data_IF_405743081288
#
_entry.id   IF_405743081288
#
_cell.length_a   1.000
_cell.length_b   1.000
_cell.length_c   1.000
_cell.angle_alpha   90.00
_cell.angle_beta   90.00
_cell.angle_gamma   90.00
#
_symmetry.space_group_name_H-M   'P 1'
#
loop_
_entity.id
_entity.type
_entity.pdbx_description
1 polymer ?
#
# COMPACT_ATOMS: atom_id res chain seq x y z
N UNK A 1 -32.69 26.09 -33.97
CA UNK A 1 -32.65 26.10 -32.65
C UNK A 1 -33.70 25.01 -32.90
N UNK A 2 -33.16 23.27 -32.78
CA UNK A 2 -33.56 22.28 -32.77
C UNK A 2 -32.77 20.97 -32.63
N UNK A 3 -31.69 20.71 -32.22
CA UNK A 3 -30.86 19.73 -32.00
C UNK A 3 -30.03 19.04 -30.73
N UNK A 4 -30.04 20.12 -29.81
CA UNK A 4 -29.63 19.60 -28.40
C UNK A 4 -30.08 19.13 -27.51
N UNK A 5 -30.73 18.01 -27.90
CA UNK A 5 -31.34 17.27 -26.79
C UNK A 5 -30.77 15.56 -26.91
N UNK A 6 -29.77 15.17 -27.49
CA UNK A 6 -29.36 13.38 -28.16
C UNK A 6 -28.30 13.25 -27.23
N UNK A 7 -27.41 14.36 -26.40
CA UNK A 7 -26.14 13.63 -25.96
C UNK A 7 -25.90 13.64 -24.50
N UNK A 8 -27.16 13.67 -23.97
CA UNK A 8 -27.33 13.82 -22.82
C UNK A 8 -27.41 12.06 -21.97
N UNK A 9 -27.39 10.88 -22.88
CA UNK A 9 -27.88 9.75 -22.32
C UNK A 9 -26.63 8.66 -22.16
N UNK A 10 -25.39 9.30 -22.53
CA UNK A 10 -24.53 7.91 -22.97
C UNK A 10 -23.46 8.00 -21.26
N UNK A 11 -23.61 9.01 -20.47
CA UNK A 11 -22.88 9.10 -19.13
C UNK A 11 -23.24 8.47 -17.78
N UNK A 12 -23.78 7.63 -17.93
CA UNK A 12 -24.73 6.64 -16.69
C UNK A 12 -24.01 5.36 -16.78
N UNK A 13 -22.94 4.84 -17.44
CA UNK A 13 -22.36 3.53 -17.64
C UNK A 13 -20.60 3.15 -17.27
N UNK A 14 -20.26 4.23 -16.14
CA UNK A 14 -19.01 3.22 -15.29
C UNK A 14 -19.07 3.64 -14.33
N UNK A 15 -20.20 2.88 -13.21
CA UNK A 15 -19.88 2.60 -12.08
C UNK A 15 -20.12 1.11 -12.01
N UNK A 16 -19.09 0.51 -12.19
CA UNK A 16 -19.45 -0.91 -12.32
C UNK A 16 -18.07 -1.99 -12.34
N UNK A 17 -18.46 -2.46 -11.60
CA UNK A 17 -17.91 -3.66 -10.35
C UNK A 17 -15.97 -3.34 -9.61
N UNK A 18 -16.75 -2.93 -8.35
CA UNK A 18 -15.72 -3.62 -7.06
C UNK A 18 -16.52 -4.85 -6.68
N UNK A 19 -16.17 -6.11 -7.76
CA UNK A 19 -16.65 -7.24 -6.95
C UNK A 19 -15.24 -7.41 -6.28
N UNK A 20 -15.25 -7.35 -4.82
CA UNK A 20 -14.27 -7.67 -3.75
C UNK A 20 -14.16 -9.27 -3.63
N UNK A 21 -14.87 -10.19 -4.20
CA UNK A 21 -14.42 -11.83 -3.97
C UNK A 21 -13.13 -11.92 -3.29
N UNK A 22 -12.68 -10.94 -2.31
CA UNK A 22 -11.25 -10.97 -1.36
C UNK A 22 -11.80 -11.77 -0.34
N UNK A 23 -10.85 -12.84 0.22
CA UNK A 23 -11.38 -13.70 1.80
C UNK A 23 -11.31 -12.19 2.69
N UNK A 24 -11.37 -12.48 3.81
CA UNK A 24 -11.41 -11.16 4.85
C UNK A 24 -9.74 -11.15 5.55
N UNK A 25 -8.99 -11.80 5.26
CA UNK A 25 -7.35 -11.74 5.70
C UNK A 25 -7.03 -10.72 4.29
N UNK A 26 -7.61 -10.68 3.19
CA UNK A 26 -7.05 -9.81 1.93
C UNK A 26 -7.55 -8.53 2.36
N UNK A 27 -8.69 -8.27 2.77
CA UNK A 27 -9.10 -6.62 3.27
C UNK A 27 -8.11 -6.26 4.32
N UNK A 28 -7.88 -6.91 5.65
CA UNK A 28 -7.43 -6.68 6.18
C UNK A 28 -6.06 -6.18 6.21
N UNK A 29 -4.96 -6.58 4.88
CA UNK A 29 -4.03 -6.78 4.84
C UNK A 29 -3.83 -5.65 4.11
N UNK A 30 -5.04 -5.22 3.24
CA UNK A 30 -4.89 -4.35 1.86
C UNK A 30 -5.26 -3.12 2.86
N UNK A 31 -6.07 -2.82 3.83
CA UNK A 31 -6.21 -2.03 4.49
C UNK A 31 -4.90 -1.24 5.17
N UNK A 32 -4.34 -2.81 5.90
CA UNK A 32 -2.83 -2.09 5.92
C UNK A 32 -2.03 -0.99 5.85
N UNK A 33 -1.70 -1.76 4.34
CA UNK A 33 -0.73 -1.35 2.83
C UNK A 33 -1.20 0.01 2.83
N UNK A 34 -2.28 -0.31 2.42
CA UNK A 34 -3.10 1.80 1.87
C UNK A 34 -3.24 2.76 2.95
N UNK A 35 -3.04 2.04 4.17
CA UNK A 35 -2.77 3.13 5.76
C UNK A 35 -1.37 3.58 5.75
N UNK A 36 -0.35 2.48 5.38
CA UNK A 36 1.33 2.97 5.10
C UNK A 36 1.07 4.11 4.23
N UNK A 37 0.75 3.81 2.87
CA UNK A 37 1.17 4.58 1.52
C UNK A 37 0.71 5.62 2.21
N UNK A 38 -0.81 5.80 2.53
CA UNK A 38 -1.17 7.43 3.07
C UNK A 38 -0.32 8.24 3.94
N UNK A 39 -0.52 7.22 5.10
CA UNK A 39 0.67 8.07 6.00
C UNK A 39 1.94 8.32 5.81
N UNK A 40 2.50 7.80 4.43
CA UNK A 40 3.77 8.44 4.30
C UNK A 40 4.18 9.14 2.83
N UNK A 41 2.25 9.29 2.29
CA UNK A 41 2.26 10.30 1.35
C UNK A 41 2.22 11.67 1.99
N UNK A 42 1.19 11.70 3.00
CA UNK A 42 1.35 12.49 4.20
C UNK A 42 2.25 13.27 4.77
N UNK A 43 3.61 12.06 5.29
CA UNK A 43 4.59 12.32 5.85
C UNK A 43 5.44 13.45 4.58
N UNK A 44 5.64 12.78 3.44
CA UNK A 44 6.49 13.11 2.59
C UNK A 44 6.13 15.05 2.30
N UNK A 45 4.64 15.18 1.94
CA UNK A 45 4.12 16.56 1.70
C UNK A 45 4.38 17.21 3.21
N UNK A 46 4.51 16.94 4.10
CA UNK A 46 4.85 17.60 5.69
C UNK A 46 6.54 17.97 5.44
N UNK A 47 7.01 17.33 5.24
CA UNK A 47 8.54 17.48 4.80
C UNK A 47 9.65 17.43 3.74
N UNK A 48 8.30 18.63 3.01
CA UNK A 48 8.79 18.74 1.34
C UNK A 48 9.61 17.61 0.99
N UNK A 49 9.26 16.55 0.86
CA UNK A 49 9.88 14.89 -0.17
C UNK A 49 9.36 14.81 -0.80
N UNK A 50 9.60 14.03 -2.16
CA UNK A 50 8.79 13.80 -3.26
C UNK A 50 8.27 12.26 -2.62
N UNK A 51 6.84 12.16 -2.88
CA UNK A 51 5.55 11.20 -2.66
C UNK A 51 6.75 9.87 -2.83
N UNK A 52 6.48 9.03 -2.17
CA UNK A 52 7.69 7.67 -1.79
C UNK A 52 7.27 6.49 -3.22
N UNK A 53 8.29 6.14 -3.52
CA UNK A 53 7.86 5.46 -4.53
C UNK A 53 7.56 3.49 -3.59
N UNK A 54 6.67 2.87 -4.31
CA UNK A 54 6.63 1.55 -4.02
C UNK A 54 7.72 0.28 -5.02
N UNK A 55 8.26 -0.23 -3.79
CA UNK A 55 9.21 -1.20 -4.56
C UNK A 55 9.40 -2.40 -3.84
N UNK A 56 9.02 -3.37 -5.16
CA UNK A 56 8.93 -5.12 -4.69
C UNK A 56 9.60 -5.78 -4.21
N UNK A 57 10.08 -5.99 -3.02
CA UNK A 57 11.13 -6.80 -2.89
C UNK A 57 12.04 -8.07 -3.71
N UNK A 58 12.74 -8.49 -3.85
CA UNK A 58 12.85 -9.78 -4.68
C UNK A 58 14.74 -10.09 -3.79
N UNK A 59 14.09 -11.16 -3.28
CA UNK A 59 15.26 -11.97 -2.52
C UNK A 59 16.84 -11.77 -3.25
N UNK A 60 17.86 -11.38 -2.17
CA UNK A 60 19.00 -10.83 -2.76
C UNK A 60 19.12 -9.38 -3.27
N UNK A 61 18.16 -8.80 -3.49
CA UNK A 61 17.96 -7.64 -4.18
C UNK A 61 18.46 -6.63 -2.79
N UNK A 62 19.99 -5.59 -3.31
CA UNK A 62 20.59 -4.70 -2.53
C UNK A 62 19.58 -3.57 -1.75
N UNK A 63 19.71 -3.11 -0.93
CA UNK A 63 18.87 -2.04 -1.30
C UNK A 63 19.75 -0.94 -0.03
N UNK A 64 19.54 0.36 -0.68
CA UNK A 64 20.04 1.81 0.00
C UNK A 64 19.30 2.14 1.15
N UNK A 65 19.90 1.93 2.01
CA UNK A 65 19.03 1.95 3.77
C UNK A 65 19.52 2.83 4.27
N UNK A 66 19.05 4.07 4.26
CA UNK A 66 20.10 5.21 5.37
C UNK A 66 19.34 5.71 6.55
N UNK A 67 17.76 5.27 6.65
CA UNK A 67 17.50 5.13 8.05
C UNK A 67 15.98 4.78 7.42
N UNK A 68 15.24 4.06 8.65
CA UNK A 68 14.07 3.17 8.54
C UNK A 68 13.54 4.24 9.47
N UNK A 69 11.53 4.85 8.94
CA UNK A 69 10.77 5.90 9.14
C UNK A 69 9.65 4.82 9.94
N UNK A 70 9.13 3.92 8.62
CA UNK A 70 8.25 3.12 9.38
C UNK A 70 7.94 1.99 9.24
N UNK A 71 7.52 0.76 9.77
CA UNK A 71 7.07 -0.43 9.49
C UNK A 71 5.47 -0.89 9.42
N UNK A 72 5.04 -1.60 9.09
CA UNK A 72 3.69 -2.12 9.29
C UNK A 72 3.67 -3.75 10.07
N UNK A 73 2.73 -3.52 11.14
CA UNK A 73 2.49 -4.50 11.94
C UNK A 73 2.41 -5.91 11.55
N UNK A 74 3.04 -7.16 12.09
CA UNK A 74 2.81 -8.29 11.84
C UNK A 74 2.29 -9.35 12.62
N UNK A 75 1.81 -8.80 13.83
CA UNK A 75 1.55 -9.42 14.76
C UNK A 75 -0.19 -9.60 14.83
N UNK A 76 -1.02 -9.14 13.52
CA UNK A 76 -2.31 -9.46 13.33
C UNK A 76 -2.35 -11.18 12.96
N UNK A 77 -1.29 -12.02 12.54
CA UNK A 77 -1.39 -13.21 11.76
C UNK A 77 -0.21 -14.09 12.43
N UNK A 78 -0.47 -15.38 12.33
CA UNK A 78 0.81 -16.10 12.27
C UNK A 78 1.24 -16.94 10.57
N UNK A 79 0.86 -16.14 9.80
CA UNK A 79 1.03 -16.80 8.40
C UNK A 79 1.67 -15.91 7.91
N UNK A 80 2.28 -15.99 6.52
CA UNK A 80 3.20 -15.59 5.48
C UNK A 80 2.12 -14.60 5.47
N UNK A 81 2.42 -13.06 5.54
CA UNK A 81 1.65 -12.09 5.03
C UNK A 81 2.36 -10.75 4.43
N UNK A 82 1.55 -10.11 3.52
CA UNK A 82 2.45 -8.78 3.21
C UNK A 82 2.80 -7.75 4.38
N UNK A 83 3.75 -6.84 4.13
CA UNK A 83 4.64 -5.92 4.87
C UNK A 83 5.43 -4.95 4.07
N UNK A 84 5.22 -3.49 4.76
CA UNK A 84 5.97 -2.33 4.03
C UNK A 84 6.69 -1.89 5.20
N UNK A 85 7.73 -1.44 4.69
CA UNK A 85 8.65 -0.65 5.21
C UNK A 85 9.45 0.44 4.50
N UNK A 86 8.83 1.48 5.71
CA UNK A 86 9.37 2.97 4.25
C UNK A 86 10.52 3.38 5.22
N UNK A 87 11.85 3.72 4.25
CA UNK A 87 13.09 4.40 4.63
C UNK A 87 13.25 5.68 3.77
N UNK A 88 14.37 5.85 4.59
CA UNK A 88 15.09 7.13 3.50
C UNK A 88 16.22 6.42 3.03
N UNK A 89 16.57 6.17 1.45
CA UNK A 89 17.84 6.40 0.99
C UNK A 89 18.99 7.01 1.46
N UNK A 90 20.32 7.26 0.84
CA UNK A 90 21.32 7.96 1.11
C UNK A 90 21.45 9.09 0.15
N UNK A 91 20.20 9.37 -0.08
CA UNK A 91 20.11 10.63 -0.96
C UNK A 91 19.34 11.71 -0.15
N UNK A 92 18.55 10.95 0.49
CA UNK A 92 17.63 11.25 1.66
C UNK A 92 15.90 10.88 0.81
N UNK A 93 15.84 10.43 -0.39
CA UNK A 93 14.81 9.70 -0.88
C UNK A 93 13.71 9.01 -0.11
N UNK A 94 12.67 9.11 -0.43
CA UNK A 94 11.86 8.35 0.53
C UNK A 94 11.18 7.49 -0.30
N UNK A 95 11.09 5.63 0.12
CA UNK A 95 10.73 4.62 -0.60
C UNK A 95 10.10 3.87 0.68
N UNK A 96 9.08 3.20 -0.24
CA UNK A 96 7.98 1.81 0.66
C UNK A 96 9.16 0.90 -0.36
N UNK A 97 9.38 -0.11 0.62
CA UNK A 97 9.48 -1.83 0.05
C UNK A 97 8.24 -2.78 0.66
N UNK A 98 7.70 -3.19 -0.28
CA UNK A 98 6.83 -4.14 0.02
C UNK A 98 7.63 -5.57 -0.07
N UNK A 99 7.21 -6.38 0.93
CA UNK A 99 7.78 -7.86 0.84
C UNK A 99 6.78 -8.80 1.78
N UNK A 100 7.30 -9.84 1.84
CA UNK A 100 6.21 -10.57 2.80
C UNK A 100 7.15 -10.91 4.00
N UNK A 101 6.32 -11.13 5.52
CA UNK A 101 6.79 -11.37 6.54
C UNK A 101 6.39 -12.64 7.03
N UNK A 102 6.56 -13.27 8.22
CA UNK A 102 5.75 -14.34 8.69
C UNK A 102 5.28 -13.18 9.63
N UNK A 103 3.82 -13.72 9.97
CA UNK A 103 2.99 -13.25 11.12
C UNK A 103 4.01 -13.15 13.29
N UNK A 104 3.19 -12.67 13.23
CA UNK A 104 4.00 -12.38 14.57
C UNK A 104 2.71 -13.39 15.45
N UNK A 105 1.48 -12.95 15.36
CA UNK A 105 0.67 -13.37 15.92
C UNK A 105 0.38 -14.75 16.71
N UNK A 106 1.26 -15.40 16.86
CA UNK A 106 0.82 -16.58 16.82
C UNK A 106 0.06 -17.05 17.94
N UNK A 107 -0.42 -16.58 18.76
CA UNK A 107 -1.34 -17.03 20.03
C UNK A 107 -1.93 -18.36 19.84
N UNK A 108 -1.89 -19.11 21.25
CA UNK A 108 -2.31 -20.70 20.86
C UNK A 108 -2.03 -21.51 19.68
N UNK A 109 -1.05 -21.58 19.26
CA UNK A 109 -1.09 -22.22 17.84
C UNK A 109 0.22 -23.30 18.54
N UNK A 110 0.27 -23.64 19.57
CA UNK A 110 1.30 -25.02 20.22
C UNK A 110 0.56 -26.37 19.61
#
# INVERSE_FOLDING_TARGET
>A
MKSLKVIAALAAMVVSSATLAEGGADRVYGRMIQANEQAMQEYAAANGKNPPEVIHYRYGMKLDIARVVATTSTDSSCNVMPAQMTYEDSNGDLNILEYRAAGTGCRNQN
#
